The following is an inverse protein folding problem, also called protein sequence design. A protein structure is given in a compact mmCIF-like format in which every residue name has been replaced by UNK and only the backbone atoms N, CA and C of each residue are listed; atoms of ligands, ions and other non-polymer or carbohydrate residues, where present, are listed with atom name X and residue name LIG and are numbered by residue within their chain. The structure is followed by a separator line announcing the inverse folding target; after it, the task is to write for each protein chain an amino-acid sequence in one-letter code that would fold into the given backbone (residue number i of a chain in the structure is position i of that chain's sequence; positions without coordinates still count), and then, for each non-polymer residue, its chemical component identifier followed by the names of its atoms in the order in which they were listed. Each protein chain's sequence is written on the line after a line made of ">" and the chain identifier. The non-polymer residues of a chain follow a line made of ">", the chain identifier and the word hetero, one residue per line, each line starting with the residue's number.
data_IF_484467697485
#
_entry.id   IF_484467697485
#
_cell.length_a   1.000
_cell.length_b   1.000
_cell.length_c   1.000
_cell.angle_alpha   90.00
_cell.angle_beta   90.00
_cell.angle_gamma   90.00
#
_symmetry.space_group_name_H-M   'P 1'
#
loop_
_entity.id
_entity.type
_entity.pdbx_description
1 polymer ?
#
# COMPACT_ATOMS: atom_id res chain seq x y z
N UNK A 1 27.78 23.33 -2.14
CA UNK A 1 26.56 21.86 -3.00
C UNK A 1 26.16 21.23 -1.57
N UNK A 2 25.02 21.26 -1.40
CA UNK A 2 24.10 20.81 -0.20
C UNK A 2 23.47 19.32 -0.84
N UNK A 3 23.92 18.24 -0.77
CA UNK A 3 22.91 17.52 -1.52
C UNK A 3 21.57 16.85 -0.80
N UNK A 4 20.55 17.94 -0.56
CA UNK A 4 19.22 17.31 0.05
C UNK A 4 18.81 16.06 -0.29
N UNK A 5 19.02 14.90 -0.18
CA UNK A 5 17.76 14.01 -0.64
C UNK A 5 16.66 14.55 -0.37
N UNK A 6 15.73 15.06 -1.68
CA UNK A 6 14.51 14.80 -1.45
C UNK A 6 14.11 14.01 -1.22
N UNK A 7 13.39 13.80 -0.11
CA UNK A 7 12.32 12.41 -0.16
C UNK A 7 10.75 13.00 -1.02
N UNK A 8 11.28 12.61 -1.93
CA UNK A 8 9.37 12.00 -2.82
C UNK A 8 8.57 13.25 -2.74
N UNK A 9 8.25 13.63 -1.13
CA UNK A 9 7.28 13.92 -0.93
C UNK A 9 6.32 15.50 -1.21
N UNK A 10 6.01 15.78 -1.98
CA UNK A 10 5.17 17.22 -2.32
C UNK A 10 3.76 16.59 -1.29
N UNK A 11 3.42 18.31 -1.21
CA UNK A 11 1.74 18.32 -0.83
C UNK A 11 0.79 17.44 -1.57
N UNK A 12 1.38 17.53 -3.11
CA UNK A 12 0.54 17.26 -4.19
C UNK A 12 0.46 15.88 -4.09
N UNK A 13 2.03 15.09 -4.20
CA UNK A 13 1.91 14.00 -4.13
C UNK A 13 1.25 13.50 -3.34
N UNK A 14 1.23 13.63 -1.65
CA UNK A 14 0.69 13.17 -0.87
C UNK A 14 -0.90 12.96 -0.63
N UNK A 15 -1.70 14.20 -1.17
CA UNK A 15 -2.66 14.82 -1.60
C UNK A 15 -3.48 13.80 -2.36
N UNK A 16 -2.70 13.48 -3.76
CA UNK A 16 -3.48 12.35 -4.41
C UNK A 16 -3.57 11.28 -4.17
N UNK A 17 -2.92 10.38 -2.81
CA UNK A 17 -2.88 9.47 -2.45
C UNK A 17 -4.52 9.56 -1.69
N UNK A 18 -4.40 10.28 -1.19
CA UNK A 18 -5.96 10.59 -0.30
C UNK A 18 -7.17 10.60 -1.35
N UNK A 19 -7.03 11.71 -2.31
CA UNK A 19 -8.24 11.00 -3.03
C UNK A 19 -8.07 9.94 -3.84
N UNK A 20 -7.33 9.38 -4.20
CA UNK A 20 -7.44 7.80 -4.49
C UNK A 20 -8.53 7.19 -3.75
N UNK A 21 -8.65 7.43 -2.80
CA UNK A 21 -8.99 6.14 -1.72
C UNK A 21 -10.22 7.37 -1.04
N UNK A 22 -10.76 8.38 -1.13
CA UNK A 22 -11.64 9.13 -0.04
C UNK A 22 -11.63 8.98 1.45
N UNK A 23 -10.38 7.89 2.22
CA UNK A 23 -10.01 8.21 3.46
C UNK A 23 -8.46 8.66 3.90
N UNK A 24 -8.60 8.45 5.02
CA UNK A 24 -6.81 8.22 5.39
C UNK A 24 -6.04 7.63 5.09
N UNK A 25 -5.12 6.91 3.97
CA UNK A 25 -4.51 5.66 3.63
C UNK A 25 -3.89 5.47 4.85
N UNK A 26 -3.51 3.93 5.05
CA UNK A 26 -2.44 3.45 5.91
C UNK A 26 -1.36 3.58 4.93
N UNK A 27 -0.06 3.47 6.21
CA UNK A 27 1.31 3.69 5.76
C UNK A 27 1.63 2.80 4.21
N UNK A 28 1.03 1.76 4.09
CA UNK A 28 1.40 0.96 3.55
C UNK A 28 1.03 0.68 1.50
N UNK A 29 -0.27 1.57 2.23
CA UNK A 29 -1.19 1.64 0.48
C UNK A 29 -0.38 3.11 0.20
N UNK A 30 0.02 4.01 1.61
CA UNK A 30 0.91 5.06 0.90
C UNK A 30 1.62 5.08 0.18
N UNK A 31 1.93 4.02 0.65
CA UNK A 31 3.75 3.64 0.00
C UNK A 31 3.76 3.02 -1.35
N UNK A 32 2.83 2.23 -1.62
CA UNK A 32 2.69 1.62 -3.07
C UNK A 32 2.22 2.52 -4.24
N UNK A 33 0.92 3.71 -3.70
CA UNK A 33 0.69 4.50 -4.56
C UNK A 33 2.02 5.73 -4.76
N UNK A 34 2.39 6.12 -3.68
CA UNK A 34 3.79 7.05 -3.72
C UNK A 34 5.18 6.09 -5.13
N UNK A 35 5.30 5.17 -4.78
CA UNK A 35 6.01 4.11 -5.60
C UNK A 35 5.69 4.25 -7.14
N UNK A 36 4.79 3.83 -7.51
CA UNK A 36 4.06 3.80 -8.56
C UNK A 36 3.67 4.99 -9.50
N UNK A 37 3.83 6.45 -9.01
CA UNK A 37 3.59 7.07 -9.65
C UNK A 37 5.28 8.23 -10.37
N UNK A 38 6.51 6.98 -9.79
CA UNK A 38 7.71 6.81 -10.63
C UNK A 38 7.69 5.64 -11.74
N UNK A 39 6.78 4.78 -11.66
CA UNK A 39 6.71 4.34 -12.95
C UNK A 39 7.40 3.87 -13.29
N UNK A 40 8.05 2.74 -11.78
CA UNK A 40 8.98 1.81 -12.14
C UNK A 40 8.19 0.62 -13.35
N UNK A 41 9.36 0.08 -13.80
CA UNK A 41 9.12 -0.77 -14.85
C UNK A 41 8.59 -2.41 -13.72
N UNK A 42 8.38 -2.68 -12.90
CA UNK A 42 7.92 -3.72 -12.03
C UNK A 42 7.70 -3.24 -10.72
N UNK A 43 6.64 -3.29 -10.10
CA UNK A 43 6.52 -3.16 -8.73
C UNK A 43 5.75 -4.23 -8.21
N UNK A 44 6.28 -5.00 -6.76
CA UNK A 44 6.77 -6.13 -6.34
C UNK A 44 6.35 -5.68 -4.48
N UNK A 45 5.29 -6.47 -3.89
CA UNK A 45 5.18 -5.96 -2.51
C UNK A 45 5.20 -7.59 -1.97
N UNK A 46 5.33 -7.51 -0.39
CA UNK A 46 5.28 -8.40 0.38
C UNK A 46 4.82 -7.84 1.74
N UNK A 47 4.58 -8.96 2.73
CA UNK A 47 3.95 -8.86 3.85
C UNK A 47 2.49 -7.80 4.04
N UNK A 48 1.94 -8.09 2.85
CA UNK A 48 0.80 -7.61 2.35
C UNK A 48 -0.53 -8.41 2.13
N UNK A 49 -0.80 -9.37 3.70
CA UNK A 49 -1.87 -10.30 3.73
C UNK A 49 -2.94 -10.16 4.70
N UNK A 50 -2.53 -8.87 5.49
CA UNK A 50 -3.11 -8.73 6.86
C UNK A 50 -4.79 -8.44 6.42
N UNK A 51 -5.45 -8.45 5.38
CA UNK A 51 -6.79 -9.07 4.55
C UNK A 51 -7.23 -10.14 4.85
N UNK A 52 -6.51 -10.85 4.55
CA UNK A 52 -6.53 -12.38 4.43
C UNK A 52 -5.83 -13.31 5.73
N UNK A 53 -5.15 -13.17 6.36
CA UNK A 53 -4.65 -13.61 7.32
C UNK A 53 -4.78 -12.83 8.70
N UNK A 54 -5.51 -11.70 8.88
CA UNK A 54 -6.02 -11.24 9.77
C UNK A 54 -4.87 -10.98 10.88
N UNK A 55 -3.70 -10.83 10.81
CA UNK A 55 -2.27 -10.56 11.53
C UNK A 55 -1.53 -9.58 11.00
N UNK A 56 -1.47 -8.76 11.84
CA UNK A 56 -0.65 -7.95 12.12
C UNK A 56 1.11 -7.84 12.16
N UNK A 57 1.58 -7.02 11.67
CA UNK A 57 2.83 -7.47 11.93
C UNK A 57 3.38 -9.45 11.76
N UNK A 58 4.39 -9.44 12.74
CA UNK A 58 4.49 -11.32 12.73
C UNK A 58 3.60 -11.92 13.80
N UNK A 59 2.82 -11.61 14.80
CA UNK A 59 2.11 -12.01 15.80
C UNK A 59 0.88 -11.32 16.43
N UNK A 60 0.91 -10.23 16.16
CA UNK A 60 -0.53 -9.34 16.82
C UNK A 60 -1.61 -9.61 15.40
N UNK A 61 -3.02 -9.69 16.52
CA UNK A 61 -4.34 -10.01 15.92
C UNK A 61 -4.13 -8.24 15.44
N UNK A 62 -5.07 -8.37 13.83
CA UNK A 62 -5.35 -7.36 13.11
C UNK A 62 -6.58 -6.59 13.47
N UNK A 63 -6.90 -5.15 13.67
CA UNK A 63 -7.55 -4.39 14.09
C UNK A 63 -8.22 -3.75 12.94
N UNK A 64 -9.77 -3.97 12.36
CA UNK A 64 -9.63 -3.30 11.45
C UNK A 64 -10.32 -1.48 11.51
N UNK A 65 -10.43 -1.09 13.06
CA UNK A 65 -10.81 0.03 13.58
C UNK A 65 -9.92 0.33 14.04
N UNK A 66 -8.74 1.12 14.15
CA UNK A 66 -7.52 1.58 14.47
C UNK A 66 -8.13 3.05 15.73
N UNK A 67 -9.44 3.56 15.11
CA UNK A 67 -10.39 4.91 15.25
C UNK A 67 -9.30 5.91 14.65
N UNK A 68 -8.23 5.90 13.52
CA UNK A 68 -7.68 6.95 12.86
C UNK A 68 -8.33 7.28 11.63
N UNK A 69 -9.48 6.73 11.38
CA UNK A 69 -10.15 6.82 9.97
C UNK A 69 -9.86 6.33 8.84
N UNK A 70 -9.00 5.22 8.84
CA UNK A 70 -8.58 4.03 7.55
C UNK A 70 -10.13 3.14 7.25
N UNK A 71 -9.86 3.68 5.95
CA UNK A 71 -10.92 2.36 5.31
C UNK A 71 -10.35 1.32 4.42
N UNK A 72 -9.88 0.33 5.43
CA UNK A 72 -9.29 -0.49 5.49
C UNK A 72 -10.07 -1.79 4.23
N UNK A 73 -11.64 -1.77 4.36
CA UNK A 73 -11.94 -1.89 3.38
C UNK A 73 -12.05 -1.92 1.64
N UNK A 74 -11.76 -0.51 1.56
CA UNK A 74 -11.49 0.44 0.43
C UNK A 74 -9.71 0.15 -0.15
N UNK A 75 -9.05 0.16 0.99
CA UNK A 75 -7.60 -0.34 0.68
C UNK A 75 -7.76 -1.64 -0.12
N UNK A 76 -8.19 -2.49 0.50
CA UNK A 76 -7.95 -3.97 -0.01
C UNK A 76 -8.38 -3.69 -1.11
N UNK A 77 -9.84 -3.12 -1.91
CA UNK A 77 -10.27 -3.13 -3.31
C UNK A 77 -8.96 -2.85 -3.97
N UNK A 78 -8.73 -1.23 -3.45
CA UNK A 78 -7.58 -0.75 -4.52
C UNK A 78 -6.40 -1.98 -4.99
N UNK A 79 -5.80 -2.27 -3.75
CA UNK A 79 -4.41 -3.38 -4.02
C UNK A 79 -4.82 -4.15 -4.74
N UNK A 80 -5.99 -5.32 -4.62
CA UNK A 80 -6.49 -6.13 -5.33
C UNK A 80 -6.56 -5.93 -6.92
N UNK A 81 -7.45 -4.95 -7.14
CA UNK A 81 -7.36 -3.95 -8.71
C UNK A 81 -6.29 -3.65 -9.43
N UNK A 82 -4.51 -3.55 -8.07
CA UNK A 82 -3.69 -2.64 -9.04
C UNK A 82 -2.97 -4.39 -9.43
N UNK A 83 -3.10 -5.38 -8.56
CA UNK A 83 -2.97 -6.77 -8.87
C UNK A 83 -3.68 -7.80 -10.30
N UNK A 84 -4.85 -7.25 -9.94
CA UNK A 84 -5.86 -7.78 -11.15
C UNK A 84 -5.52 -7.25 -12.73
N UNK A 85 -4.70 -5.85 -12.60
CA UNK A 85 -4.65 -5.56 -13.26
C UNK A 85 -2.78 -5.45 -13.70
N UNK A 86 -2.20 -6.02 -13.24
CA UNK A 86 -1.24 -6.63 -13.22
C UNK A 86 0.25 -5.15 -13.30
N UNK A 87 0.11 -4.43 -12.53
CA UNK A 87 0.44 -2.89 -11.85
C UNK A 87 1.19 -3.35 -10.83
N UNK A 88 0.78 -4.36 -9.60
CA UNK A 88 1.67 -4.91 -8.82
C UNK A 88 1.36 -6.70 -8.50
N UNK A 89 2.45 -6.78 -8.29
CA UNK A 89 2.74 -8.56 -7.97
C UNK A 89 2.48 -8.44 -6.17
N UNK A 90 1.96 -9.05 -5.40
CA UNK A 90 1.83 -10.02 -4.09
C UNK A 90 2.62 -10.86 -3.96
N UNK A 91 3.81 -10.68 -3.06
CA UNK A 91 4.54 -11.83 -2.73
C UNK A 91 4.58 -12.31 -1.59
N UNK A 92 3.25 -12.19 -1.40
CA UNK A 92 3.18 -12.49 0.07
C UNK A 92 2.55 -13.77 0.23
N UNK A 93 2.81 -14.68 0.82
CA UNK A 93 2.37 -16.61 0.84
C UNK A 93 2.81 -17.52 -0.15
N UNK A 94 4.13 -17.10 -0.73
CA UNK A 94 4.04 -17.97 -2.00
C UNK A 94 4.50 -19.43 -1.46
N UNK A 95 3.59 -20.35 -1.36
CA UNK A 95 3.42 -21.64 -1.60
C UNK A 95 3.04 -22.42 -3.16
N UNK A 96 2.40 -21.30 -3.81
CA UNK A 96 1.70 -21.94 -4.92
C UNK A 96 1.74 -20.86 -6.19
N UNK A 97 3.09 -20.74 -6.84
CA UNK A 97 2.92 -20.02 -8.01
C UNK A 97 4.71 -20.44 -8.61
N UNK A 98 4.20 -21.97 -9.00
CA UNK A 98 4.81 -22.82 -9.90
C UNK A 98 3.50 -23.27 -11.33
#
# INVERSE_FOLDING_TARGET
>A
MQNTRHFAQTPANFISSFCTIGSIPTTGVCAILDIMRYQPKELAIAGFDFFKSKIHNINEPWQPKDGNGHDFETEEIVVADLIANNLLKNLTGGANNA
#
